data_IF_301769579605
#
_entry.id   IF_301769579605
#
_cell.length_a   1.000
_cell.length_b   1.000
_cell.length_c   1.000
_cell.angle_alpha   90.00
_cell.angle_beta   90.00
_cell.angle_gamma   90.00
#
_symmetry.space_group_name_H-M   'P 1'
#
loop_
_entity.id
_entity.type
_entity.pdbx_description
1 polymer ?
#
# COMPACT_ATOMS: atom_id res chain seq x y z
N UNK A 1 21.03 -14.77 -9.67
CA UNK A 1 20.23 -15.08 -10.08
C UNK A 1 19.88 -13.93 -11.47
N UNK A 2 18.86 -14.78 -12.44
CA UNK A 2 19.07 -14.59 -13.78
C UNK A 2 18.20 -13.27 -13.87
N UNK A 3 18.08 -13.28 -15.22
CA UNK A 3 17.36 -11.88 -15.36
C UNK A 3 16.09 -12.39 -15.49
N UNK A 4 15.61 -13.63 -16.43
CA UNK A 4 14.04 -14.31 -16.09
C UNK A 4 13.70 -14.27 -14.73
N UNK A 5 14.63 -14.92 -13.88
CA UNK A 5 14.29 -14.84 -12.47
C UNK A 5 13.92 -13.67 -11.69
N UNK A 6 14.50 -12.02 -11.99
CA UNK A 6 14.23 -11.49 -11.37
C UNK A 6 12.99 -10.97 -12.03
N UNK A 7 12.83 -10.82 -13.43
CA UNK A 7 11.71 -10.35 -13.46
C UNK A 7 10.58 -11.09 -12.93
N UNK A 8 10.42 -12.59 -12.61
CA UNK A 8 9.62 -13.15 -12.06
C UNK A 8 9.39 -12.88 -10.81
N UNK A 9 10.48 -12.65 -10.14
CA UNK A 9 10.40 -12.16 -8.75
C UNK A 9 9.66 -10.93 -8.52
N UNK A 10 9.94 -9.95 -9.92
CA UNK A 10 9.21 -8.89 -9.56
C UNK A 10 7.92 -8.82 -9.71
N UNK A 11 7.50 -9.59 -10.64
CA UNK A 11 6.06 -9.81 -10.98
C UNK A 11 5.14 -10.71 -9.83
N UNK A 12 5.80 -11.39 -9.17
CA UNK A 12 5.40 -11.85 -7.83
C UNK A 12 5.01 -10.47 -7.19
N UNK A 13 5.61 -9.84 -6.53
CA UNK A 13 5.54 -8.69 -5.74
C UNK A 13 4.33 -7.84 -6.59
N UNK A 14 4.07 -7.53 -7.21
CA UNK A 14 3.30 -7.05 -7.81
C UNK A 14 1.40 -7.48 -8.12
N UNK A 15 1.79 -8.70 -8.09
CA UNK A 15 0.20 -9.40 -8.21
C UNK A 15 0.55 -9.98 -6.94
N UNK A 16 0.91 -9.71 -5.77
CA UNK A 16 0.91 -10.04 -4.46
C UNK A 16 -0.26 -9.01 -4.37
N UNK A 17 0.72 -7.81 -4.83
CA UNK A 17 0.25 -6.32 -4.44
C UNK A 17 -1.64 -6.40 -4.95
N UNK A 18 -1.34 -6.72 -6.15
CA UNK A 18 -2.81 -6.34 -6.98
C UNK A 18 -3.90 -7.27 -5.97
N UNK A 19 -3.45 -8.44 -5.78
CA UNK A 19 -4.16 -9.12 -5.22
C UNK A 19 -5.45 -8.66 -3.93
N UNK A 20 -4.02 -8.24 -2.93
CA UNK A 20 -5.02 -7.36 -1.96
C UNK A 20 -5.06 -6.33 -2.22
N UNK A 21 -4.77 -5.79 -2.93
CA UNK A 21 -5.83 -4.22 -3.38
C UNK A 21 -7.44 -4.29 -3.88
N UNK A 22 -7.53 -5.60 -4.86
CA UNK A 22 -8.51 -5.78 -5.14
C UNK A 22 -9.62 -6.55 -3.67
N UNK A 23 -9.10 -7.38 -3.35
CA UNK A 23 -9.74 -8.10 -1.85
C UNK A 23 -10.54 -7.08 -0.92
N UNK A 24 -9.10 -5.84 -0.70
CA UNK A 24 -9.73 -4.66 0.58
C UNK A 24 -10.21 -3.78 -0.29
N UNK A 25 -10.72 -4.00 -1.56
CA UNK A 25 -11.45 -2.46 -2.43
C UNK A 25 -12.81 -2.87 -2.10
N UNK A 26 -13.03 -4.89 -1.98
CA UNK A 26 -14.31 -5.10 -2.15
C UNK A 26 -15.07 -5.11 -0.86
N UNK A 27 -13.60 -5.01 0.44
CA UNK A 27 -14.54 -5.02 1.61
C UNK A 27 -14.89 -3.15 2.26
N UNK A 28 -14.00 -2.34 1.70
CA UNK A 28 -13.69 -1.52 1.62
C UNK A 28 -14.92 -0.33 0.95
N UNK A 29 -14.65 -0.69 -0.22
CA UNK A 29 -15.88 -0.04 -1.18
C UNK A 29 -14.39 1.31 -1.52
N UNK A 30 -15.24 1.87 -2.56
CA UNK A 30 -14.53 3.42 -3.00
C UNK A 30 -14.37 5.00 -2.16
N UNK A 31 -15.46 5.06 -1.45
CA UNK A 31 -15.67 6.23 -0.34
C UNK A 31 -14.45 6.21 0.58
N UNK A 32 -13.95 5.41 1.15
CA UNK A 32 -12.78 5.69 2.16
C UNK A 32 -11.91 6.47 0.91
N UNK A 33 -11.63 6.30 0.25
CA UNK A 33 -10.46 7.31 -1.14
C UNK A 33 -11.26 8.23 -1.05
N UNK A 34 -12.59 8.30 -2.03
CA UNK A 34 -13.14 9.18 -2.80
C UNK A 34 -13.56 10.32 -1.61
N UNK A 35 -14.02 9.81 -1.22
CA UNK A 35 -14.80 11.13 0.48
C UNK A 35 -13.48 10.96 1.63
N UNK A 36 -12.56 10.92 1.15
CA UNK A 36 -11.66 11.47 2.09
C UNK A 36 -11.80 12.98 2.56
N UNK A 37 -11.62 12.98 4.39
CA UNK A 37 -11.47 15.03 4.07
C UNK A 37 -10.49 15.39 3.56
N UNK A 38 -10.66 16.30 3.29
CA UNK A 38 -9.39 16.80 1.99
C UNK A 38 -9.25 16.27 1.37
N UNK A 39 -10.06 15.53 0.22
CA UNK A 39 -9.53 15.65 -0.38
C UNK A 39 -9.32 13.70 -0.92
N UNK A 40 -9.44 13.09 -1.85
CA UNK A 40 -8.66 11.72 -2.37
C UNK A 40 -7.30 11.83 -1.97
N UNK A 41 -6.78 12.62 -2.83
CA UNK A 41 -5.09 12.63 -2.88
C UNK A 41 -4.20 12.89 -1.89
N UNK A 42 -5.20 13.85 -0.95
CA UNK A 42 -4.62 14.32 0.32
C UNK A 42 -4.81 13.42 1.29
N UNK A 43 -5.80 12.37 1.62
CA UNK A 43 -6.28 11.47 2.12
C UNK A 43 -5.38 10.14 2.34
N UNK A 44 -4.89 10.01 0.69
CA UNK A 44 -3.50 9.38 0.66
C UNK A 44 -2.20 9.40 1.39
N UNK A 45 -2.29 10.73 1.10
CA UNK A 45 -0.82 11.28 1.78
C UNK A 45 -0.31 11.31 3.01
N UNK A 46 -1.91 11.54 3.95
CA UNK A 46 -1.77 11.11 5.10
C UNK A 46 -1.57 9.46 5.32
N UNK A 47 -2.25 8.53 5.02
CA UNK A 47 -2.33 7.50 5.10
C UNK A 47 -0.67 6.77 4.58
N UNK A 48 -0.27 7.28 3.23
CA UNK A 48 0.98 6.93 3.37
C UNK A 48 2.29 7.41 4.37
N UNK A 49 2.00 8.68 5.07
CA UNK A 49 2.98 9.36 5.92
C UNK A 49 2.63 8.61 7.25
N UNK A 50 1.44 8.14 7.86
CA UNK A 50 1.14 6.96 9.06
C UNK A 50 2.18 5.67 8.62
N UNK A 51 2.24 5.17 7.41
CA UNK A 51 2.68 4.05 6.98
C UNK A 51 4.35 4.04 7.00
N UNK A 52 4.34 5.23 6.14
CA UNK A 52 6.05 5.24 6.85
C UNK A 52 6.69 5.89 8.13
N UNK A 53 5.63 6.09 8.53
CA UNK A 53 6.12 6.52 10.06
C UNK A 53 6.23 4.77 11.03
N UNK A 54 5.20 4.23 10.50
CA UNK A 54 5.32 2.75 11.11
C UNK A 54 6.66 2.39 10.66
N UNK A 55 7.02 2.31 9.10
CA UNK A 55 8.40 1.50 8.39
C UNK A 55 9.21 1.83 9.35
N UNK A 56 9.50 2.97 9.96
CA UNK A 56 10.62 3.98 10.19
C UNK A 56 10.48 2.98 11.67
N UNK A 57 9.39 3.16 12.32
CA UNK A 57 8.96 2.76 13.78
C UNK A 57 10.03 1.22 13.98
N UNK A 58 9.08 0.15 13.31
CA UNK A 58 9.67 -1.10 12.74
C UNK A 58 11.08 -1.64 12.87
N UNK A 59 11.59 -0.67 12.16
CA UNK A 59 12.66 -0.97 11.45
C UNK A 59 13.77 -0.39 12.16
N UNK A 60 13.80 0.86 12.64
CA UNK A 60 14.87 1.31 13.48
C UNK A 60 14.83 0.96 15.06
N UNK A 61 13.31 1.07 15.44
CA UNK A 61 13.10 1.12 17.23
C UNK A 61 12.80 -0.59 17.45
N UNK A 62 12.24 -1.13 16.95
CA UNK A 62 11.39 -2.47 17.54
C UNK A 62 11.84 -3.31 16.07
N UNK A 63 13.09 -3.65 15.68
CA UNK A 63 13.71 -4.06 14.86
C UNK A 63 14.17 -5.64 15.31
N UNK A 64 14.21 -5.53 16.75
CA UNK A 64 14.16 -7.26 17.32
C UNK A 64 13.18 -7.48 17.47
N UNK A 65 12.11 -6.56 18.07
CA UNK A 65 10.92 -7.27 18.89
C UNK A 65 9.84 -8.26 17.32
N UNK A 66 9.00 -8.86 17.87
CA UNK A 66 7.95 -9.15 16.82
C UNK A 66 7.02 -8.50 16.50
N UNK A 67 6.12 -7.62 15.62
CA UNK A 67 5.17 -7.45 15.61
C UNK A 67 3.89 -7.71 15.94
N UNK A 68 2.88 -7.01 16.72
CA UNK A 68 2.13 -7.48 17.05
C UNK A 68 0.52 -7.91 16.38
N UNK A 69 1.04 -6.89 14.86
CA UNK A 69 0.05 -6.79 13.98
C UNK A 69 0.51 -6.47 12.72
N UNK A 70 0.44 -5.22 12.05
CA UNK A 70 0.95 -5.57 10.82
C UNK A 70 2.26 -5.93 10.60
N UNK A 71 3.32 -6.40 9.72
CA UNK A 71 4.31 -7.25 9.70
C UNK A 71 5.53 -5.60 8.72
N UNK A 72 6.27 -5.54 8.74
CA UNK A 72 7.12 -4.32 8.03
C UNK A 72 7.15 -4.85 6.44
N UNK A 73 7.20 -5.90 6.12
CA UNK A 73 6.91 -6.33 4.63
C UNK A 73 5.14 -5.89 5.02
N UNK A 74 4.30 -5.81 5.15
CA UNK A 74 2.59 -5.94 5.07
C UNK A 74 2.92 -4.34 4.85
N UNK A 75 3.74 -3.45 6.04
CA UNK A 75 3.38 -2.08 5.60
C UNK A 75 4.13 -1.95 4.48
N UNK A 76 5.18 -2.42 3.66
CA UNK A 76 5.30 -1.82 2.42
C UNK A 76 5.19 -1.86 1.64
N UNK A 77 3.73 -3.59 1.52
CA UNK A 77 2.82 -3.80 0.37
C UNK A 77 1.60 -2.75 0.38
N UNK A 78 0.93 -2.14 1.71
CA UNK A 78 0.22 -1.21 2.00
C UNK A 78 0.33 0.27 1.44
N UNK A 79 1.56 0.37 1.29
CA UNK A 79 2.34 1.51 0.78
C UNK A 79 2.54 1.80 -0.92
N UNK A 80 2.95 0.02 -1.09
CA UNK A 80 2.73 0.62 -2.75
C UNK A 80 1.18 0.34 -3.45
N UNK A 81 0.30 -0.70 -3.35
CA UNK A 81 -0.73 -0.16 -3.18
C UNK A 81 -1.78 1.45 -2.80
N UNK A 82 -0.91 1.89 -2.23
CA UNK A 82 -1.67 3.49 -1.90
C UNK A 82 -1.42 4.07 -2.99
N UNK A 83 -0.02 4.13 -3.23
CA UNK A 83 0.94 4.52 -4.18
C UNK A 83 0.03 4.39 -5.94
N UNK A 84 -0.16 2.98 -6.43
CA UNK A 84 -0.72 2.56 -7.14
C UNK A 84 -2.36 3.47 -7.02
N UNK A 85 -3.51 3.27 -5.73
CA UNK A 85 -4.50 3.98 -5.93
C UNK A 85 -4.26 5.60 -6.11
N UNK A 86 -3.40 6.21 -5.64
CA UNK A 86 -3.47 7.52 -5.94
C UNK A 86 -2.89 7.92 -7.43
N UNK A 87 -2.18 6.54 -8.02
CA UNK A 87 -2.42 7.23 -9.45
C UNK A 87 -3.65 7.05 -10.37
N UNK A 88 -4.74 6.14 -9.50
CA UNK A 88 -5.56 5.84 -10.23
C UNK A 88 -6.29 7.51 -10.05
N UNK A 89 -6.21 7.82 -9.60
CA UNK A 89 -7.05 9.10 -8.31
C UNK A 89 -6.79 10.21 -9.68
N UNK A 90 -4.96 10.53 -9.55
CA UNK A 90 -4.35 11.70 -10.41
C UNK A 90 -5.08 10.84 -11.87
N UNK A 91 -5.44 10.15 -12.60
CA UNK A 91 -5.56 9.62 -13.42
C UNK A 91 -7.18 9.73 -13.96
N UNK A 92 -8.02 9.85 -13.20
CA UNK A 92 -9.36 9.86 -12.68
C UNK A 92 -10.38 8.68 -13.47
N UNK A 93 -9.40 7.33 -12.84
CA UNK A 93 -10.14 6.33 -12.86
C UNK A 93 -10.36 5.48 -11.67
N UNK A 94 -10.40 5.97 -10.42
CA UNK A 94 -11.05 5.76 -9.02
C UNK A 94 -12.31 5.73 -9.55
N UNK A 95 -12.76 4.86 -8.66
CA UNK A 95 -14.65 4.74 -8.73
C UNK A 95 -14.82 5.59 -7.89
N UNK A 96 -15.92 6.47 -7.74
CA UNK A 96 -16.26 7.28 -6.87
C UNK A 96 -18.14 6.94 -6.37
#
# INVERSE_FOLDING_TARGET
>A
MTEVEFEKEVKKIFDEAYTLLIRKHRDYGPKNISSAPGGALNGLIVRKHDKFERIKNLFFVRQNDKPQFETLRESFIDDLNYSAIAMMVIDKKWPE
#
